data_IF_125521532970
#
_entry.id   IF_125521532970
#
_cell.length_a   1.000
_cell.length_b   1.000
_cell.length_c   1.000
_cell.angle_alpha   90.00
_cell.angle_beta   90.00
_cell.angle_gamma   90.00
#
_symmetry.space_group_name_H-M   'P 1'
#
loop_
_entity.id
_entity.type
_entity.pdbx_description
1 polymer ?
#
# COMPACT_ATOMS: atom_id res chain seq x y z
N UNK A 1 -21.59 -11.59 -16.85
CA UNK A 1 -21.52 -11.63 -15.13
C UNK A 1 -19.17 -12.29 -14.39
N UNK A 2 -19.34 -13.02 -15.29
CA UNK A 2 -17.72 -13.42 -15.66
C UNK A 2 -16.50 -12.44 -15.66
N UNK A 3 -17.05 -11.03 -16.84
CA UNK A 3 -16.18 -10.28 -16.65
C UNK A 3 -16.03 -9.40 -15.38
N UNK A 4 -16.53 -9.05 -14.46
CA UNK A 4 -16.37 -8.31 -13.51
C UNK A 4 -15.69 -8.73 -12.08
N UNK A 5 -15.49 -10.39 -12.42
CA UNK A 5 -14.81 -10.65 -11.38
C UNK A 5 -13.13 -10.92 -11.81
N UNK A 6 -13.07 -11.03 -13.26
CA UNK A 6 -11.78 -10.53 -13.47
C UNK A 6 -11.35 -9.35 -12.45
N UNK A 7 -12.06 -8.08 -13.79
CA UNK A 7 -11.87 -7.31 -13.47
C UNK A 7 -11.88 -6.59 -11.91
N UNK A 8 -12.02 -7.31 -10.43
CA UNK A 8 -12.04 -6.97 -9.39
C UNK A 8 -10.73 -7.65 -9.03
N UNK A 9 -10.29 -8.88 -9.90
CA UNK A 9 -9.35 -9.45 -9.88
C UNK A 9 -7.87 -8.90 -9.69
N UNK A 10 -8.40 -8.41 -10.99
CA UNK A 10 -6.99 -7.28 -11.70
C UNK A 10 -6.89 -6.26 -11.14
N UNK A 11 -8.13 -5.38 -10.49
CA UNK A 11 -7.68 -4.34 -9.77
C UNK A 11 -6.79 -4.67 -8.27
N UNK A 12 -7.27 -5.43 -7.66
CA UNK A 12 -6.68 -6.19 -6.29
C UNK A 12 -4.97 -6.82 -6.69
N UNK A 13 -5.05 -7.26 -7.84
CA UNK A 13 -3.27 -7.04 -8.20
C UNK A 13 -2.65 -5.62 -8.47
N UNK A 14 -3.30 -4.95 -9.19
CA UNK A 14 -2.79 -3.22 -9.31
C UNK A 14 -2.35 -3.09 -7.98
N UNK A 15 -3.38 -3.13 -7.32
CA UNK A 15 -3.47 -2.37 -5.79
C UNK A 15 -2.19 -3.23 -5.00
N UNK A 16 -2.16 -4.59 -4.74
CA UNK A 16 -1.07 -5.30 -4.05
C UNK A 16 0.60 -4.35 -4.86
N UNK A 17 0.43 -4.61 -6.63
CA UNK A 17 1.66 -4.04 -6.82
C UNK A 17 1.93 -2.55 -6.28
N UNK A 18 0.79 -1.76 -6.41
CA UNK A 18 1.23 -0.21 -5.85
C UNK A 18 1.32 -0.16 -4.55
N UNK A 19 1.02 -1.13 -3.52
CA UNK A 19 1.58 -0.83 -2.07
C UNK A 19 3.01 -1.43 -2.51
N UNK A 20 3.52 -2.74 -2.84
CA UNK A 20 4.51 -2.94 -3.12
C UNK A 20 5.49 -1.98 -3.55
N UNK A 21 5.32 -1.61 -4.44
CA UNK A 21 5.74 -0.20 -5.38
C UNK A 21 5.97 0.90 -3.99
N UNK A 22 5.43 1.78 -2.69
CA UNK A 22 5.53 2.42 -1.89
C UNK A 22 6.41 1.67 -1.47
N UNK A 23 6.68 0.44 -0.81
CA UNK A 23 8.38 -0.03 -0.65
C UNK A 23 9.74 0.21 -0.79
N UNK A 24 9.80 0.18 -2.21
CA UNK A 24 10.31 0.18 -3.49
C UNK A 24 10.80 1.94 -3.58
N UNK A 25 9.86 2.62 -3.96
CA UNK A 25 9.98 3.88 -3.41
C UNK A 25 11.02 4.70 -2.57
N UNK A 26 10.25 4.33 -1.05
CA UNK A 26 10.83 4.69 0.20
C UNK A 26 12.35 3.91 0.98
N UNK A 27 12.95 2.64 0.10
CA UNK A 27 13.60 1.99 0.26
C UNK A 27 14.90 1.66 -0.28
N UNK A 28 14.56 1.64 -1.70
CA UNK A 28 15.68 1.75 -2.70
C UNK A 28 16.70 3.30 -3.00
N UNK A 29 16.03 4.28 -2.72
CA UNK A 29 16.86 6.13 -2.66
C UNK A 29 18.03 6.06 -1.27
N UNK A 30 17.24 4.93 -0.34
CA UNK A 30 17.91 5.03 0.82
C UNK A 30 18.95 3.94 0.62
N UNK A 31 19.23 3.11 -0.16
CA UNK A 31 19.94 1.61 -0.09
C UNK A 31 19.43 0.71 1.08
N UNK A 32 18.31 0.85 1.66
CA UNK A 32 17.62 -0.08 2.61
C UNK A 32 16.96 -1.83 2.09
N UNK A 33 16.77 -2.34 2.72
CA UNK A 33 16.49 -3.81 1.99
C UNK A 33 15.03 -3.56 1.69
N UNK A 34 14.21 -4.51 0.95
CA UNK A 34 12.98 -4.36 0.39
C UNK A 34 12.13 -5.51 1.38
N UNK A 35 13.07 -6.53 1.26
CA UNK A 35 12.39 -8.01 1.81
C UNK A 35 12.23 -7.53 3.47
N UNK A 36 13.26 -7.18 4.66
CA UNK A 36 13.24 -7.25 5.89
C UNK A 36 14.08 -5.84 6.27
N UNK A 37 14.00 -5.20 7.62
CA UNK A 37 12.70 -5.65 7.87
C UNK A 37 11.33 -5.41 7.34
N UNK A 38 10.34 -5.79 8.25
CA UNK A 38 8.67 -5.70 8.09
C UNK A 38 8.78 -4.10 7.69
N UNK A 39 7.27 -3.90 6.90
CA UNK A 39 7.09 -2.72 6.63
C UNK A 39 6.37 -2.07 8.80
N UNK A 40 6.98 -0.84 8.68
CA UNK A 40 7.12 0.05 9.91
C UNK A 40 7.12 1.86 9.76
N UNK A 41 6.40 2.01 11.18
CA UNK A 41 5.67 3.42 10.80
C UNK A 41 7.38 3.65 10.99
N UNK A 42 7.24 5.41 10.05
CA UNK A 42 8.42 6.16 9.86
C UNK A 42 9.26 6.98 11.48
N UNK A 43 7.99 7.05 12.28
CA UNK A 43 7.76 8.07 13.19
C UNK A 43 8.42 6.86 14.61
N UNK A 44 7.48 6.51 15.19
CA UNK A 44 7.63 5.16 16.41
C UNK A 44 8.30 4.38 16.03
N UNK A 45 8.58 3.85 14.74
CA UNK A 45 9.44 2.43 14.66
C UNK A 45 8.72 0.84 14.88
N UNK A 46 7.48 1.25 15.10
CA UNK A 46 6.22 0.12 15.71
C UNK A 46 6.16 -0.51 13.73
N UNK A 47 6.63 -1.95 14.19
CA UNK A 47 6.07 -2.84 12.84
C UNK A 47 4.39 -2.79 12.38
N UNK A 48 4.66 -2.04 11.12
CA UNK A 48 3.07 -2.75 10.78
C UNK A 48 2.52 -4.04 11.00
N UNK A 49 1.07 -4.21 11.58
CA UNK A 49 0.32 -5.11 11.66
C UNK A 49 0.34 -5.88 9.72
N UNK A 50 -0.35 -7.08 9.41
CA UNK A 50 -0.61 -7.20 8.38
C UNK A 50 -1.92 -6.63 7.72
N UNK A 51 -2.12 -6.58 9.04
CA UNK A 51 -3.92 -6.01 8.72
C UNK A 51 -4.24 -4.40 8.30
N UNK A 52 -3.00 -4.09 8.78
CA UNK A 52 -2.51 -2.59 8.84
C UNK A 52 -1.79 -1.82 7.38
N UNK A 53 -1.60 -3.23 6.47
CA UNK A 53 -0.92 -3.27 5.34
C UNK A 53 -1.58 -3.57 4.33
N UNK A 54 -3.29 -3.65 4.17
CA UNK A 54 -4.02 -3.74 3.23
C UNK A 54 -4.26 -2.42 2.34
N UNK A 55 -3.75 -2.50 1.34
CA UNK A 55 -4.18 -2.05 0.61
C UNK A 55 -5.01 -0.66 0.17
N UNK A 56 -5.26 0.65 -0.01
CA UNK A 56 -6.42 1.46 0.85
C UNK A 56 -6.91 1.50 1.84
N UNK A 57 -7.82 0.33 2.10
CA UNK A 57 -8.39 -0.19 3.03
C UNK A 57 -8.08 0.23 4.63
N UNK A 58 -6.32 -0.07 4.63
CA UNK A 58 -6.06 0.37 6.08
C UNK A 58 -6.00 1.88 6.36
N UNK A 59 -5.69 2.64 5.07
CA UNK A 59 -5.33 4.09 5.24
C UNK A 59 -6.56 4.49 5.51
N UNK A 60 -8.34 4.26 4.80
CA UNK A 60 -9.10 4.62 4.87
C UNK A 60 -9.51 4.46 6.83
N UNK A 61 -9.89 3.11 7.29
CA UNK A 61 -10.41 2.29 8.46
C UNK A 61 -9.02 3.42 9.37
N UNK A 62 -8.05 3.57 9.21
CA UNK A 62 -6.55 3.98 9.87
C UNK A 62 -6.96 5.91 10.08
N UNK A 63 -7.89 6.28 9.59
CA UNK A 63 -8.44 7.65 8.88
C UNK A 63 -6.98 8.25 8.61
N UNK A 64 -5.92 7.90 7.65
CA UNK A 64 -4.60 8.46 7.28
C UNK A 64 -3.79 8.72 8.55
N UNK A 65 -3.84 7.68 9.79
CA UNK A 65 -2.82 7.88 11.05
C UNK A 65 -2.37 6.76 11.33
N UNK A 66 -1.35 6.27 12.24
CA UNK A 66 -0.41 5.25 12.41
C UNK A 66 -1.62 4.84 13.55
N UNK A 67 -1.35 3.34 14.00
CA UNK A 67 -2.34 2.88 14.68
C UNK A 67 -1.90 3.02 15.84
N UNK A 68 -0.13 3.11 16.55
CA UNK A 68 0.44 3.33 17.69
C UNK A 68 0.63 4.61 17.99
N UNK A 69 1.66 5.68 16.92
CA UNK A 69 1.90 7.12 17.45
C UNK A 69 0.87 8.03 17.08
N UNK A 70 -0.08 7.40 16.01
CA UNK A 70 -1.45 8.83 15.15
C UNK A 70 -0.42 9.34 14.33
N UNK A 71 0.60 9.07 14.12
CA UNK A 71 1.28 10.08 12.89
C UNK A 71 0.65 10.30 11.88
N UNK A 72 0.24 10.95 11.03
CA UNK A 72 -0.10 10.91 9.94
C UNK A 72 0.88 10.28 9.07
N UNK A 73 0.29 9.80 7.96
CA UNK A 73 0.48 8.28 7.59
C UNK A 73 0.43 9.17 5.88
N UNK A 74 1.66 9.38 4.92
CA UNK A 74 1.49 10.10 3.46
C UNK A 74 0.47 9.74 2.93
N UNK A 75 -0.31 10.45 2.46
CA UNK A 75 -1.48 10.51 1.24
C UNK A 75 -0.71 9.58 0.03
N UNK A 76 0.69 10.14 -0.16
CA UNK A 76 1.17 9.19 -1.90
C UNK A 76 0.84 7.74 -1.43
N UNK A 77 0.95 7.30 -0.31
CA UNK A 77 0.78 5.52 -0.08
C UNK A 77 -0.89 5.22 -1.00
N UNK A 78 -2.02 5.74 -0.50
CA UNK A 78 -3.14 5.24 -1.38
C UNK A 78 -3.40 6.15 -2.52
N UNK A 79 -2.46 6.91 -2.82
CA UNK A 79 -2.90 7.64 -4.39
C UNK A 79 -1.92 6.72 -5.12
N UNK A 80 -0.92 6.29 -4.99
CA UNK A 80 0.12 5.02 -5.82
C UNK A 80 -0.41 3.75 -5.94
N UNK A 81 -1.77 3.81 -4.58
CA UNK A 81 -1.86 1.82 -4.73
C UNK A 81 -3.22 2.12 -5.73
N UNK A 82 -4.11 3.19 -5.27
CA UNK A 82 -5.01 3.56 -6.43
C UNK A 82 -4.77 4.00 -7.98
N UNK A 83 -4.15 4.18 -8.03
CA UNK A 83 -4.05 4.86 -9.86
C UNK A 83 -2.82 3.79 -10.07
N UNK A 84 -2.58 2.69 -9.42
CA UNK A 84 -1.71 1.68 -10.03
C UNK A 84 -2.67 -0.07 -10.50
N UNK A 85 -4.02 0.53 -9.44
CA UNK A 85 -5.14 -0.47 -9.73
C UNK A 85 -5.68 0.24 -10.86
N UNK A 86 -5.89 1.00 -11.16
CA UNK A 86 -6.82 1.98 -12.04
C UNK A 86 -5.82 1.72 -13.52
N UNK A 87 -4.66 1.91 -13.61
CA UNK A 87 -3.46 0.87 -14.81
C UNK A 87 -3.72 -0.20 -14.83
N UNK A 88 -3.93 -1.07 -14.39
CA UNK A 88 -4.02 -2.91 -14.12
C UNK A 88 -5.45 -2.85 -15.04
N UNK A 89 -6.49 -2.21 -14.59
CA UNK A 89 -7.69 -2.57 -14.85
C UNK A 89 -7.82 -1.77 -16.97
N UNK A 90 -7.03 -0.72 -16.92
CA UNK A 90 -7.13 0.08 -17.99
C UNK A 90 -5.94 -1.25 -18.95
N UNK A 91 -4.94 -1.72 -18.37
CA UNK A 91 -3.92 -2.54 -19.42
C UNK A 91 -4.85 -3.90 -19.92
N UNK A 92 -5.04 -4.46 -18.65
CA UNK A 92 -5.80 -6.16 -18.72
C UNK A 92 -6.90 -6.35 -18.85
#
# INVERSE_FOLDING_TARGET
MYYGVNDVLIFILGLIVGSFSNVCIYRIPRNESIIYPASHCPKCHSNILPKDNIPLLSYILLKGRCRNCKSEISIQYPIVEFITGLIYLIIY
#
